data_IF_653927573982
#
_entry.id   IF_653927573982
#
_cell.length_a   1.000
_cell.length_b   1.000
_cell.length_c   1.000
_cell.angle_alpha   90.00
_cell.angle_beta   90.00
_cell.angle_gamma   90.00
#
_symmetry.space_group_name_H-M   'P 1'
#
loop_
_entity.id
_entity.type
_entity.pdbx_description
1 polymer ?
#
# COMPACT_ATOMS: atom_id res chain seq x y z
N UNK A 1 51.28 10.04 -37.13
CA UNK A 1 49.79 9.60 -37.46
C UNK A 1 50.42 8.33 -37.12
N UNK A 2 49.64 7.74 -36.02
CA UNK A 2 49.54 6.49 -35.47
C UNK A 2 48.54 6.30 -34.48
N UNK A 3 47.39 5.53 -35.70
CA UNK A 3 46.00 5.36 -35.36
C UNK A 3 46.50 3.91 -34.04
N UNK A 4 46.17 3.98 -33.08
CA UNK A 4 45.88 2.91 -32.12
C UNK A 4 44.16 2.40 -32.25
N UNK A 5 44.07 1.03 -32.80
CA UNK A 5 43.20 0.23 -32.18
C UNK A 5 42.52 0.08 -31.35
N UNK A 6 40.93 -0.06 -30.98
CA UNK A 6 40.49 -0.45 -29.61
C UNK A 6 39.70 -1.24 -30.00
N UNK A 7 40.20 -2.79 -29.73
CA UNK A 7 39.23 -4.04 -29.48
C UNK A 7 37.64 -3.69 -28.92
N UNK A 8 36.87 -3.75 -30.09
CA UNK A 8 35.58 -3.96 -30.12
C UNK A 8 35.42 -5.53 -29.32
N UNK A 9 35.46 -5.82 -28.45
CA UNK A 9 34.38 -7.09 -27.81
C UNK A 9 34.70 -7.31 -26.44
N UNK A 10 33.18 -6.93 -26.08
CA UNK A 10 33.03 -7.79 -25.14
C UNK A 10 31.00 -6.99 -24.34
N UNK A 11 30.92 -6.22 -24.69
CA UNK A 11 29.47 -5.52 -24.18
C UNK A 11 28.29 -6.04 -24.19
N UNK A 12 28.19 -7.47 -24.83
CA UNK A 12 26.93 -7.70 -24.89
C UNK A 12 26.56 -9.31 -23.98
N UNK A 13 27.27 -9.83 -23.66
CA UNK A 13 27.75 -10.52 -22.35
C UNK A 13 27.39 -10.07 -21.01
N UNK A 14 28.02 -9.24 -20.84
CA UNK A 14 28.09 -8.90 -19.49
C UNK A 14 26.82 -7.88 -18.74
N UNK A 15 25.91 -7.69 -20.03
CA UNK A 15 25.06 -6.89 -19.63
C UNK A 15 23.61 -8.02 -19.25
N UNK A 16 23.81 -9.54 -20.44
CA UNK A 16 23.13 -10.60 -19.99
C UNK A 16 22.99 -11.28 -18.44
N UNK A 17 24.33 -10.75 -18.53
CA UNK A 17 24.78 -11.23 -16.97
C UNK A 17 24.04 -10.38 -15.44
N UNK A 18 24.03 -9.60 -15.40
CA UNK A 18 23.56 -8.67 -14.83
C UNK A 18 21.89 -8.49 -14.60
N UNK A 19 21.30 -9.21 -15.54
CA UNK A 19 19.93 -9.43 -15.97
C UNK A 19 19.37 -10.61 -15.69
N UNK A 20 20.56 -11.23 -15.03
CA UNK A 20 20.39 -12.91 -14.25
C UNK A 20 20.66 -13.20 -13.11
N UNK A 21 21.06 -11.97 -12.57
CA UNK A 21 21.16 -11.75 -10.81
C UNK A 21 20.17 -11.40 -9.62
N UNK A 22 19.06 -10.86 -10.49
CA UNK A 22 17.96 -11.42 -10.03
C UNK A 22 17.19 -12.89 -9.60
N UNK A 23 18.01 -13.60 -8.80
CA UNK A 23 17.19 -14.70 -8.25
C UNK A 23 16.49 -14.32 -7.43
N UNK A 24 15.23 -14.42 -8.59
CA UNK A 24 13.98 -14.90 -7.97
C UNK A 24 13.92 -15.67 -6.80
N UNK A 25 13.40 -15.54 -5.55
CA UNK A 25 13.68 -16.71 -4.04
C UNK A 25 12.42 -16.88 -4.26
N UNK A 26 11.64 -17.43 -5.46
CA UNK A 26 10.54 -17.96 -5.90
C UNK A 26 10.29 -19.23 -5.74
N UNK A 27 9.17 -19.84 -4.99
CA UNK A 27 9.48 -21.37 -4.39
C UNK A 27 8.35 -21.69 -5.75
N UNK A 28 8.72 -22.67 -6.39
CA UNK A 28 7.90 -23.65 -7.52
C UNK A 28 6.35 -23.54 -6.83
N UNK A 29 5.69 -23.78 -7.45
CA UNK A 29 4.45 -24.38 -7.38
C UNK A 29 4.81 -26.21 -7.13
N UNK A 30 3.84 -26.56 -5.65
CA UNK A 30 4.25 -27.60 -5.06
C UNK A 30 3.26 -28.85 -6.49
N UNK A 31 3.99 -29.60 -6.35
CA UNK A 31 2.75 -30.98 -7.39
C UNK A 31 1.50 -31.19 -6.27
N UNK A 32 1.21 -31.11 -5.01
CA UNK A 32 0.21 -31.55 -4.37
C UNK A 32 -0.80 -30.13 -4.51
N UNK A 33 -0.09 -29.12 -4.64
CA UNK A 33 -0.97 -27.77 -5.21
C UNK A 33 -1.42 -27.55 -6.37
N UNK A 34 -0.55 -28.21 -7.32
CA UNK A 34 -0.75 -28.47 -8.84
C UNK A 34 -2.17 -29.92 -9.13
N UNK A 35 -1.83 -30.66 -8.28
CA UNK A 35 -2.54 -31.85 -8.79
C UNK A 35 -4.09 -31.48 -7.79
N UNK A 36 -4.28 -30.81 -6.58
CA UNK A 36 -5.65 -30.32 -6.27
C UNK A 36 -6.25 -29.44 -7.27
N UNK A 37 -5.18 -28.00 -7.95
CA UNK A 37 -5.84 -27.25 -8.97
C UNK A 37 -6.26 -27.63 -10.18
N UNK A 38 -5.68 -29.13 -10.60
CA UNK A 38 -6.26 -29.23 -11.71
C UNK A 38 -7.40 -30.04 -11.75
N UNK A 39 -7.74 -30.46 -10.36
CA UNK A 39 -8.68 -31.29 -10.24
C UNK A 39 -10.17 -30.24 -9.64
N UNK A 40 -10.01 -28.83 -8.99
CA UNK A 40 -10.50 -28.49 -8.82
C UNK A 40 -10.88 -27.73 -10.29
N UNK A 41 -10.49 -27.06 -11.04
CA UNK A 41 -10.77 -26.09 -12.00
C UNK A 41 -11.03 -27.28 -13.33
N UNK A 42 -10.92 -28.45 -13.11
CA UNK A 42 -11.53 -29.60 -14.09
C UNK A 42 -10.78 -29.34 -15.69
N UNK A 43 -9.53 -28.92 -15.55
CA UNK A 43 -8.64 -28.61 -16.94
C UNK A 43 -7.71 -28.47 -16.80
N UNK A 44 -6.60 -28.56 -17.78
CA UNK A 44 -5.26 -28.43 -17.40
C UNK A 44 -5.02 -26.55 -18.02
N UNK A 45 -4.20 -26.38 -17.53
CA UNK A 45 -3.29 -25.29 -17.51
C UNK A 45 -2.11 -25.08 -17.68
N UNK A 46 -1.54 -23.72 -17.94
CA UNK A 46 0.01 -23.28 -17.65
C UNK A 46 -0.04 -22.74 -16.77
N UNK A 47 1.45 -22.54 -15.92
CA UNK A 47 1.80 -21.77 -14.77
C UNK A 47 2.63 -20.92 -15.01
N UNK A 48 2.19 -20.00 -14.50
CA UNK A 48 3.21 -18.40 -14.63
C UNK A 48 3.25 -18.06 -12.82
N UNK A 49 4.17 -18.17 -12.35
CA UNK A 49 4.52 -17.38 -11.10
C UNK A 49 4.57 -15.97 -11.18
N UNK A 50 3.59 -15.78 -10.07
CA UNK A 50 3.89 -13.78 -10.14
C UNK A 50 4.63 -13.11 -9.18
N UNK A 51 5.32 -12.24 -9.65
CA UNK A 51 6.40 -11.28 -8.63
C UNK A 51 6.07 -11.71 -7.55
N UNK A 52 7.30 -12.15 -6.17
CA UNK A 52 6.83 -11.63 -4.99
C UNK A 52 6.94 -10.72 -4.42
N UNK A 53 6.80 -9.75 -4.19
CA UNK A 53 7.20 -8.09 -3.41
C UNK A 53 7.09 -8.78 -1.93
N UNK A 54 6.50 -7.76 -1.11
CA UNK A 54 6.62 -8.09 0.37
C UNK A 54 5.63 -8.88 1.37
N UNK A 55 4.65 -9.65 0.25
CA UNK A 55 3.69 -11.12 1.04
C UNK A 55 4.71 -12.05 1.72
N UNK A 56 4.59 -12.60 2.35
CA UNK A 56 4.93 -14.44 2.34
C UNK A 56 3.93 -15.79 1.46
N UNK A 57 2.95 -15.27 1.18
CA UNK A 57 2.34 -15.64 -0.16
C UNK A 57 2.91 -15.84 -1.09
N UNK A 58 2.79 -17.08 -1.94
CA UNK A 58 2.68 -16.96 -3.39
C UNK A 58 1.96 -17.30 -4.15
N UNK A 59 1.98 -16.62 -5.20
CA UNK A 59 0.68 -16.63 -6.31
C UNK A 59 1.00 -16.98 -7.63
N UNK A 60 0.34 -17.45 -8.32
CA UNK A 60 0.73 -18.60 -9.25
C UNK A 60 -0.80 -17.82 -10.61
N UNK A 61 -0.72 -17.26 -11.62
CA UNK A 61 -1.49 -17.75 -12.49
C UNK A 61 -1.27 -18.60 -13.11
N UNK A 62 -2.70 -19.24 -13.21
CA UNK A 62 -3.04 -20.96 -13.78
C UNK A 62 -4.00 -19.88 -15.50
N UNK A 63 -3.73 -20.84 -16.41
CA UNK A 63 -4.11 -20.33 -18.04
C UNK A 63 -4.55 -21.55 -18.60
N UNK A 64 -5.86 -21.48 -19.18
CA UNK A 64 -5.53 -22.86 -20.04
C UNK A 64 -6.24 -22.16 -21.65
N UNK A 65 -5.66 -21.07 -21.69
CA UNK A 65 -5.78 -20.34 -23.00
C UNK A 65 -7.01 -19.79 -23.15
N UNK A 66 -8.21 -20.13 -22.87
CA UNK A 66 -9.36 -19.69 -22.83
C UNK A 66 -9.56 -18.43 -21.54
N UNK A 67 -9.66 -18.83 -20.73
CA UNK A 67 -9.91 -18.15 -19.14
C UNK A 67 -8.41 -18.35 -18.15
N UNK A 68 -8.17 -17.60 -17.22
CA UNK A 68 -6.86 -17.72 -16.08
C UNK A 68 -7.69 -17.36 -14.55
N UNK A 69 -6.90 -17.60 -13.91
CA UNK A 69 -7.00 -17.74 -12.75
C UNK A 69 -5.89 -17.40 -11.98
N UNK A 70 -5.87 -17.38 -10.65
CA UNK A 70 -5.25 -16.97 -9.73
C UNK A 70 -4.78 -17.93 -8.08
N UNK A 71 -4.00 -18.90 -8.35
CA UNK A 71 -3.87 -19.80 -7.31
C UNK A 71 -3.13 -19.18 -6.08
N UNK A 72 -3.67 -18.71 -5.23
CA UNK A 72 -2.70 -17.96 -3.76
C UNK A 72 -2.08 -19.33 -2.83
N UNK A 73 -1.08 -19.45 -2.77
CA UNK A 73 -0.59 -20.19 -1.33
C UNK A 73 0.08 -19.31 -0.34
N UNK A 74 -0.88 -19.65 0.98
CA UNK A 74 -0.84 -19.22 2.38
C UNK A 74 -0.49 -20.18 3.19
N UNK A 75 0.21 -21.09 3.00
CA UNK A 75 1.20 -22.19 3.61
C UNK A 75 1.64 -21.75 4.72
N UNK A 76 2.30 -20.46 4.73
CA UNK A 76 3.15 -19.93 5.57
C UNK A 76 2.15 -18.99 6.25
N UNK A 77 0.68 -18.75 5.89
CA UNK A 77 0.23 -17.57 6.90
C UNK A 77 -1.00 -17.92 6.77
N UNK A 78 -1.47 -18.98 7.17
CA UNK A 78 -3.11 -19.53 7.12
C UNK A 78 -4.42 -18.70 7.38
N UNK A 79 -3.84 -17.99 8.92
CA UNK A 79 -5.29 -17.20 9.66
C UNK A 79 -5.29 -15.98 8.63
N UNK A 80 -4.21 -15.61 7.82
CA UNK A 80 -4.30 -14.16 6.82
C UNK A 80 -5.70 -14.78 5.61
N UNK A 81 -5.42 -16.28 5.35
CA UNK A 81 -6.21 -17.04 3.89
C UNK A 81 -7.90 -16.72 4.40
N UNK A 82 -7.85 -16.84 6.12
CA UNK A 82 -9.38 -17.43 6.42
C UNK A 82 -10.07 -15.70 6.72
N UNK A 83 -8.73 -14.61 7.05
CA UNK A 83 -9.24 -13.33 6.49
C UNK A 83 -9.34 -12.63 5.57
N UNK A 84 -8.43 -13.26 4.65
CA UNK A 84 -9.20 -12.91 3.10
C UNK A 84 -10.41 -13.46 2.63
N UNK A 85 -10.69 -14.57 2.94
CA UNK A 85 -12.37 -15.22 2.56
C UNK A 85 -13.07 -14.70 3.45
N UNK A 86 -13.09 -14.13 4.79
CA UNK A 86 -13.89 -13.96 5.41
C UNK A 86 -14.17 -11.96 5.06
N UNK A 87 -13.26 -11.50 4.72
CA UNK A 87 -13.29 -9.70 4.16
C UNK A 87 -14.26 -9.67 2.88
N UNK A 88 -13.58 -11.21 1.88
CA UNK A 88 -13.74 -10.91 0.62
C UNK A 88 -15.07 -10.98 0.17
N UNK A 89 -15.62 -12.28 1.36
CA UNK A 89 -17.22 -12.50 1.00
C UNK A 89 -18.07 -11.23 1.15
N UNK A 90 -17.16 -10.50 2.76
CA UNK A 90 -18.51 -9.16 2.94
C UNK A 90 -18.51 -8.27 1.41
N UNK A 91 -17.24 -8.35 1.40
CA UNK A 91 -17.03 -7.20 0.64
C UNK A 91 -17.66 -7.62 -0.99
N UNK A 92 -18.39 -9.06 -1.82
CA UNK A 92 -18.62 -9.15 -2.27
C UNK A 92 -20.07 -8.93 -2.65
N UNK A 93 -20.64 -9.35 -0.98
CA UNK A 93 -22.16 -9.13 -0.67
C UNK A 93 -22.46 -7.65 -0.43
N UNK A 94 -21.12 -6.40 -0.38
CA UNK A 94 -21.27 -5.16 -0.70
C UNK A 94 -21.53 -4.59 -1.38
N UNK A 95 -20.92 -5.24 -2.49
CA UNK A 95 -20.97 -4.82 -4.27
C UNK A 95 -19.82 -4.43 -4.36
N UNK A 96 -18.56 -4.42 -3.76
CA UNK A 96 -17.38 -4.13 -4.34
C UNK A 96 -16.49 -4.96 -5.44
N UNK A 97 -16.42 -4.72 -6.46
CA UNK A 97 -15.61 -6.25 -7.39
C UNK A 97 -14.16 -6.17 -6.54
N UNK A 98 -14.00 -7.46 -5.92
CA UNK A 98 -13.21 -8.22 -5.83
C UNK A 98 -12.91 -9.99 -6.21
N UNK A 99 -12.00 -10.46 -6.05
CA UNK A 99 -11.42 -11.27 -6.73
C UNK A 99 -12.77 -12.91 -6.43
N UNK A 100 -13.10 -13.03 -6.79
CA UNK A 100 -14.56 -14.52 -6.87
C UNK A 100 -13.66 -15.93 -6.37
N UNK A 101 -13.69 -16.05 -5.36
CA UNK A 101 -13.26 -17.38 -4.98
C UNK A 101 -14.23 -19.09 -5.55
N UNK A 102 -13.09 -19.61 -6.60
CA UNK A 102 -13.68 -20.72 -6.91
C UNK A 102 -13.64 -22.44 -6.27
N UNK A 103 -11.79 -22.13 -5.04
CA UNK A 103 -11.89 -23.42 -4.44
C UNK A 103 -11.26 -22.90 -3.11
N UNK A 104 -11.20 -23.23 -2.35
CA UNK A 104 -10.45 -23.48 -1.02
C UNK A 104 -10.18 -24.54 -0.90
N UNK A 105 -8.86 -24.97 -0.08
CA UNK A 105 -8.24 -26.23 0.58
C UNK A 105 -7.77 -25.58 2.05
N UNK A 106 -8.55 -25.99 3.03
CA UNK A 106 -8.19 -25.97 4.24
C UNK A 106 -6.52 -26.40 4.73
N UNK A 107 -6.45 -27.33 4.62
CA UNK A 107 -4.82 -28.57 4.76
C UNK A 107 -3.80 -27.24 4.42
N UNK A 108 -3.80 -27.42 3.08
CA UNK A 108 -3.17 -26.34 2.30
C UNK A 108 -2.78 -25.09 2.34
N UNK A 109 -3.83 -24.64 2.86
CA UNK A 109 -4.10 -23.36 3.16
C UNK A 109 -4.00 -22.48 1.90
N UNK A 110 -4.31 -22.83 0.94
CA UNK A 110 -4.69 -22.34 -0.38
C UNK A 110 -6.01 -22.21 -1.36
N UNK A 111 -5.99 -20.95 -2.18
CA UNK A 111 -7.58 -20.51 -2.51
C UNK A 111 -6.96 -20.45 -4.33
N UNK A 112 -8.43 -20.77 -4.90
CA UNK A 112 -7.92 -20.60 -6.51
C UNK A 112 -9.20 -19.13 -6.48
N UNK A 113 -8.75 -18.13 -7.18
CA UNK A 113 -9.56 -16.80 -7.26
C UNK A 113 -9.72 -16.66 -8.66
N UNK A 114 -10.51 -15.75 -9.09
CA UNK A 114 -10.58 -15.11 -10.38
C UNK A 114 -9.05 -14.14 -10.95
N UNK A 115 -8.68 -14.40 -11.99
CA UNK A 115 -7.88 -13.43 -12.07
C UNK A 115 -8.48 -11.94 -12.80
N UNK A 116 -7.70 -10.99 -12.11
CA UNK A 116 -8.36 -9.46 -12.01
C UNK A 116 -7.50 -8.99 -13.06
N UNK A 117 -6.75 -9.22 -14.20
CA UNK A 117 -6.23 -9.32 -15.12
C UNK A 117 -4.82 -8.85 -14.56
N UNK A 118 -3.83 -7.95 -15.31
CA UNK A 118 -2.27 -7.90 -15.42
C UNK A 118 -2.06 -5.97 -14.93
N UNK A 119 -3.03 -5.41 -15.27
CA UNK A 119 -2.64 -4.25 -14.73
C UNK A 119 -3.56 -3.71 -13.62
N UNK A 120 -2.43 -2.66 -12.68
CA UNK A 120 -3.00 -1.98 -11.77
C UNK A 120 -3.29 -0.36 -12.35
N UNK A 121 -3.94 0.22 -11.48
CA UNK A 121 -4.32 1.42 -11.50
C UNK A 121 -2.86 2.09 -11.54
N UNK A 122 -1.71 2.10 -10.90
CA UNK A 122 -0.60 2.37 -11.02
C UNK A 122 0.00 2.45 -12.21
N UNK A 123 -0.10 1.12 -13.05
CA UNK A 123 0.63 0.90 -14.32
C UNK A 123 -0.07 2.07 -15.26
N UNK A 124 -1.40 2.09 -15.28
CA UNK A 124 -2.18 2.72 -16.17
C UNK A 124 -2.48 4.17 -16.56
N UNK A 125 -2.40 4.49 -14.76
CA UNK A 125 -3.22 5.96 -14.69
C UNK A 125 -1.82 7.28 -14.92
N UNK A 126 -2.84 7.96 -16.02
CA UNK A 126 -2.29 8.85 -16.04
C UNK A 126 -2.96 10.07 -15.41
N UNK A 127 -2.15 11.82 -16.56
CA UNK A 127 -3.28 12.74 -16.37
C UNK A 127 -4.55 12.88 -17.04
N UNK A 128 -4.28 11.97 -18.30
CA UNK A 128 -5.13 12.14 -19.02
C UNK A 128 -6.48 11.32 -18.80
N UNK A 129 -6.35 10.06 -18.06
CA UNK A 129 -7.70 9.40 -17.68
C UNK A 129 -7.90 9.46 -15.92
N UNK A 130 -6.75 9.87 -15.87
CA UNK A 130 -7.03 10.28 -13.79
C UNK A 130 -8.30 10.07 -13.41
N UNK A 131 -9.13 11.48 -14.07
CA UNK A 131 -10.44 11.61 -13.35
C UNK A 131 -11.89 10.78 -13.68
N UNK A 132 -11.59 9.55 -14.31
CA UNK A 132 -12.61 8.83 -14.23
C UNK A 132 -12.23 7.39 -13.78
N UNK A 133 -10.79 7.44 -13.76
CA UNK A 133 -10.61 6.49 -12.82
C UNK A 133 -10.38 7.03 -11.37
N UNK A 134 -10.23 7.83 -11.41
CA UNK A 134 -10.56 8.24 -9.36
C UNK A 134 -11.97 8.51 -9.10
N UNK A 135 -13.09 8.38 -10.05
CA UNK A 135 -14.12 8.61 -9.48
C UNK A 135 -14.88 7.08 -8.96
N UNK A 136 -14.02 6.16 -9.91
CA UNK A 136 -14.01 5.23 -9.70
C UNK A 136 -13.80 4.40 -8.68
N UNK A 137 -12.51 4.50 -8.07
CA UNK A 137 -12.12 4.80 -6.87
C UNK A 137 -12.76 5.07 -5.87
N UNK A 138 -13.26 6.33 -5.93
CA UNK A 138 -14.24 7.00 -4.91
C UNK A 138 -15.32 6.45 -4.46
N UNK A 139 -15.57 5.72 -5.73
CA UNK A 139 -16.78 5.16 -5.42
C UNK A 139 -16.95 3.71 -5.01
N UNK A 140 -16.23 2.98 -5.03
CA UNK A 140 -15.48 1.69 -4.83
C UNK A 140 -15.64 1.91 -2.97
N UNK A 141 -14.51 3.26 -2.20
CA UNK A 141 -14.35 3.36 -1.31
C UNK A 141 -15.71 3.62 0.06
N UNK A 142 -16.73 4.10 -0.69
CA UNK A 142 -17.73 4.59 -0.06
C UNK A 142 -18.43 2.87 -0.05
N UNK A 143 -18.48 2.41 -1.07
CA UNK A 143 -19.01 0.89 -0.99
C UNK A 143 -18.37 -0.10 0.14
N UNK A 144 -16.90 0.54 0.57
CA UNK A 144 -16.05 -0.33 1.85
C UNK A 144 -16.39 0.32 2.52
N UNK A 145 -16.30 1.62 2.91
CA UNK A 145 -16.84 2.09 3.97
C UNK A 145 -18.17 1.63 4.99
N UNK A 146 -19.27 1.44 3.98
CA UNK A 146 -20.61 1.18 4.28
C UNK A 146 -20.70 -0.59 4.60
N UNK A 147 -19.58 -1.00 4.17
CA UNK A 147 -19.36 -2.60 3.86
C UNK A 147 -19.64 -3.05 5.50
N UNK A 148 -20.68 -3.94 6.54
CA UNK A 148 -20.99 -4.23 7.88
C UNK A 148 -19.65 -5.15 8.10
N UNK A 149 -18.64 -5.04 7.97
CA UNK A 149 -17.59 -5.72 8.67
C UNK A 149 -16.93 -5.47 9.78
N UNK A 150 -17.92 -6.73 10.83
CA UNK A 150 -17.79 -6.29 12.34
C UNK A 150 -16.84 -7.17 13.14
N UNK A 151 -16.34 -7.96 12.74
CA UNK A 151 -15.69 -9.15 13.78
C UNK A 151 -13.74 -8.69 12.46
N UNK A 152 -13.43 -7.18 13.10
CA UNK A 152 -12.24 -7.15 12.21
C UNK A 152 -11.24 -6.22 13.64
N UNK A 153 -10.30 -6.51 13.56
CA UNK A 153 -9.24 -5.50 14.74
C UNK A 153 -10.26 -3.89 14.56
N UNK A 154 -9.78 -3.08 15.58
CA UNK A 154 -10.18 -2.25 15.71
C UNK A 154 -8.83 -1.30 15.53
N UNK A 155 -8.84 -0.21 14.29
CA UNK A 155 -7.57 0.70 14.35
C UNK A 155 -7.63 1.84 15.29
N UNK A 156 -7.10 1.56 16.58
CA UNK A 156 -7.50 2.34 17.88
C UNK A 156 -5.86 2.37 18.44
N UNK A 157 -5.56 3.10 19.52
CA UNK A 157 -4.47 4.08 19.94
C UNK A 157 -3.27 3.15 19.82
N UNK A 158 -3.37 1.65 20.20
CA UNK A 158 -2.22 0.53 20.50
C UNK A 158 -1.60 0.74 18.88
N UNK A 159 -2.99 -0.14 18.15
CA UNK A 159 -2.40 0.05 16.53
C UNK A 159 -1.33 1.25 15.79
N UNK A 160 -2.25 2.21 16.16
CA UNK A 160 -1.66 3.55 15.56
C UNK A 160 0.04 3.51 16.37
N UNK A 161 0.15 3.84 17.70
CA UNK A 161 1.06 3.46 18.38
C UNK A 161 2.28 3.06 18.02
N UNK A 162 2.09 1.48 17.92
CA UNK A 162 2.70 0.83 17.39
C UNK A 162 3.01 1.08 15.68
N UNK A 163 2.75 1.64 14.88
CA UNK A 163 2.73 2.38 13.49
C UNK A 163 4.08 3.32 13.42
N UNK A 164 3.51 4.00 14.50
CA UNK A 164 4.55 6.08 14.81
C UNK A 164 5.60 5.16 15.35
N UNK A 165 6.11 3.98 16.21
CA UNK A 165 6.84 3.58 16.83
C UNK A 165 7.65 3.07 16.02
N UNK A 166 7.44 2.34 15.21
CA UNK A 166 8.03 1.39 13.75
C UNK A 166 8.69 2.17 13.04
N UNK A 167 8.16 3.68 12.74
CA UNK A 167 8.48 4.80 12.24
C UNK A 167 10.01 5.23 13.16
N UNK A 168 9.80 5.60 14.05
CA UNK A 168 10.65 6.03 15.14
C UNK A 168 12.04 4.98 15.14
N UNK A 169 11.56 4.25 14.93
CA UNK A 169 12.66 3.10 15.14
C UNK A 169 13.60 2.84 13.56
N UNK A 170 12.70 2.90 12.52
CA UNK A 170 13.36 2.31 11.37
C UNK A 170 13.70 3.40 10.51
N UNK A 171 12.94 4.42 10.67
CA UNK A 171 13.62 6.05 9.63
C UNK A 171 13.71 6.54 10.48
N UNK A 172 13.80 7.12 11.51
CA UNK A 172 14.59 8.05 12.32
C UNK A 172 16.40 7.24 12.73
N UNK A 173 15.90 6.52 13.73
CA UNK A 173 17.09 6.10 15.08
C UNK A 173 17.71 4.83 13.67
N UNK A 174 17.15 4.32 12.63
CA UNK A 174 18.04 3.28 12.13
C UNK A 174 18.55 4.00 10.71
N UNK A 175 17.68 4.33 9.63
CA UNK A 175 17.54 4.71 8.33
C UNK A 175 18.69 6.32 8.79
N UNK A 176 17.97 7.16 9.44
CA UNK A 176 18.23 8.81 9.33
C UNK A 176 19.53 8.91 10.40
N UNK A 177 19.93 7.31 11.74
CA UNK A 177 20.59 7.35 12.67
C UNK A 177 20.79 8.77 13.54
N UNK A 178 19.71 9.02 13.68
CA UNK A 178 19.45 10.35 14.83
C UNK A 178 18.89 9.75 16.32
N UNK A 179 19.80 10.44 17.12
CA UNK A 179 19.76 9.98 18.44
C UNK A 179 19.25 11.17 19.13
N UNK A 180 17.70 11.32 19.08
CA UNK A 180 17.13 12.09 19.69
C UNK A 180 17.54 12.36 21.56
N UNK A 181 17.12 13.95 21.07
CA UNK A 181 17.60 14.57 22.90
C UNK A 181 16.21 14.20 23.65
N UNK A 182 16.26 14.49 24.60
CA UNK A 182 15.20 14.48 25.58
C UNK A 182 14.06 15.17 25.55
N UNK A 183 14.48 16.41 24.48
CA UNK A 183 13.35 16.97 24.45
C UNK A 183 12.80 17.07 22.77
N UNK A 184 13.21 16.40 22.10
CA UNK A 184 13.12 15.51 20.98
C UNK A 184 11.90 14.30 21.31
N UNK A 185 12.69 13.62 21.96
CA UNK A 185 11.62 12.51 22.73
C UNK A 185 10.37 12.94 23.19
N UNK A 186 10.38 13.85 24.04
CA UNK A 186 8.93 14.67 24.86
C UNK A 186 7.65 15.18 23.40
N UNK A 187 8.84 15.61 22.16
CA UNK A 187 8.02 16.19 21.47
C UNK A 187 7.69 15.25 20.35
N UNK A 188 8.09 14.58 20.13
CA UNK A 188 7.86 13.48 19.19
C UNK A 188 6.31 12.56 20.27
N UNK A 189 6.49 12.49 21.03
CA UNK A 189 5.26 11.65 22.02
C UNK A 189 4.21 12.65 22.20
N UNK A 190 4.04 14.21 22.33
CA UNK A 190 3.34 14.76 21.92
C UNK A 190 2.41 14.72 20.78
N UNK A 191 3.27 14.52 19.65
CA UNK A 191 3.00 15.05 18.30
C UNK A 191 2.12 13.54 18.27
N UNK A 192 2.38 12.57 18.05
CA UNK A 192 1.93 11.37 18.64
C UNK A 192 0.85 11.22 19.05
N UNK A 193 0.84 11.49 20.40
CA UNK A 193 -0.57 11.81 20.80
C UNK A 193 -1.80 12.47 20.14
N UNK A 194 -1.21 13.69 19.48
CA UNK A 194 -2.33 14.48 18.83
C UNK A 194 -2.43 14.10 18.04
N UNK A 195 -1.88 13.57 17.20
CA UNK A 195 -2.10 12.87 15.46
C UNK A 195 -3.32 11.28 16.01
N UNK A 196 -3.14 10.66 17.01
CA UNK A 196 -3.72 9.46 17.53
C UNK A 196 -5.25 9.97 17.69
N UNK A 197 -4.94 11.32 18.48
CA UNK A 197 -6.17 11.87 19.35
C UNK A 197 -7.56 12.36 18.11
N UNK A 198 -6.29 12.85 16.97
CA UNK A 198 -6.97 13.56 15.88
C UNK A 198 -7.92 12.06 14.63
N UNK A 199 -7.06 11.06 15.11
CA UNK A 199 -7.63 9.88 14.41
C UNK A 199 -8.69 9.54 14.70
N UNK A 200 -8.76 9.38 16.19
CA UNK A 200 -10.23 8.61 17.17
C UNK A 200 -11.35 9.78 17.07
N UNK A 201 -11.34 11.16 16.59
CA UNK A 201 -11.89 12.26 16.40
C UNK A 201 -12.96 11.77 15.31
N UNK A 202 -12.18 10.98 14.47
CA UNK A 202 -13.21 10.79 13.22
C UNK A 202 -13.99 9.59 13.56
N UNK A 203 -15.22 9.87 12.08
CA UNK A 203 -16.26 8.33 12.26
C UNK A 203 -15.29 7.04 12.07
N UNK A 204 -15.57 5.92 12.23
CA UNK A 204 -15.23 4.80 12.33
C UNK A 204 -15.80 3.97 11.36
N UNK A 205 -15.28 3.79 10.18
CA UNK A 205 -16.10 2.94 9.12
C UNK A 205 -14.87 1.67 8.78
N UNK A 206 -15.47 1.18 7.72
CA UNK A 206 -14.66 -0.27 7.59
C UNK A 206 -13.29 0.54 6.72
N UNK A 207 -12.30 -0.02 6.60
CA UNK A 207 -10.97 0.43 6.40
C UNK A 207 -10.21 -0.75 5.63
N UNK A 208 -10.23 -0.64 4.67
CA UNK A 208 -9.15 -1.24 3.76
C UNK A 208 -7.73 -1.51 4.12
N UNK A 209 -6.82 -0.26 4.76
CA UNK A 209 -5.81 -0.40 5.23
C UNK A 209 -4.70 0.12 4.33
N UNK A 210 -4.97 -0.77 3.16
CA UNK A 210 -3.71 -0.86 2.12
C UNK A 210 -4.58 -0.13 0.36
N UNK A 211 -5.37 1.00 0.76
CA UNK A 211 -6.26 1.42 -0.36
C UNK A 211 -5.59 2.24 -1.15
N UNK A 212 -5.00 1.36 -2.66
CA UNK A 212 -3.76 2.41 -3.08
C UNK A 212 -3.28 1.96 -4.06
N UNK A 213 -3.12 2.97 -5.33
CA UNK A 213 -3.18 2.60 -7.01
C UNK A 213 -2.66 0.86 -7.27
N UNK A 214 -1.93 0.65 -6.56
CA UNK A 214 -0.94 -1.41 -6.90
C UNK A 214 -1.83 -2.03 -6.44
N UNK A 215 -2.91 -1.68 -6.03
CA UNK A 215 -4.08 -2.67 -5.18
C UNK A 215 -5.31 -2.35 -5.73
N UNK A 216 -5.01 -1.83 -6.93
CA UNK A 216 -6.58 -1.39 -7.42
C UNK A 216 -6.39 -1.90 -8.82
N UNK A 217 -7.24 -3.16 -9.37
CA UNK A 217 -6.96 -3.24 -10.93
C UNK A 217 -7.81 -2.88 -11.89
N UNK A 218 -7.22 -2.17 -12.89
CA UNK A 218 -7.55 -2.07 -14.29
C UNK A 218 -8.34 -3.37 -15.09
N UNK A 219 -9.86 -3.45 -14.77
CA UNK A 219 -9.80 -4.45 -15.31
C UNK A 219 -11.32 -4.14 -16.06
N UNK A 220 -12.36 -4.40 -16.54
CA UNK A 220 -13.90 -4.15 -16.97
C UNK A 220 -14.17 -3.75 -16.20
N UNK A 221 -14.55 -3.93 -15.00
CA UNK A 221 -15.50 -3.64 -14.12
C UNK A 221 -14.57 -3.17 -13.30
N UNK A 222 -14.58 -1.64 -13.26
CA UNK A 222 -13.47 -0.96 -12.54
C UNK A 222 -14.00 -0.24 -11.18
N UNK A 223 -13.13 -0.39 -9.71
CA UNK A 223 -11.38 -1.01 -9.56
C UNK A 223 -11.75 -2.42 -9.42
N UNK A 224 -11.22 -3.49 -9.41
CA UNK A 224 -10.76 -4.16 -9.49
C UNK A 224 -10.32 -4.09 -7.45
N UNK A 225 -10.39 -4.63 -6.37
CA UNK A 225 -9.84 -4.52 -5.44
C UNK A 225 -9.48 -5.80 -4.82
N UNK A 226 -8.11 -5.66 -3.94
CA UNK A 226 -7.30 -6.97 -3.91
C UNK A 226 -6.63 -6.34 -2.60
N UNK A 227 -5.94 -7.48 -1.99
CA UNK A 227 -4.91 -7.06 -0.73
C UNK A 227 -5.75 -6.75 0.58
N UNK A 228 -7.23 -6.68 0.45
CA UNK A 228 -8.14 -5.89 1.26
C UNK A 228 -8.10 -7.69 2.96
N UNK A 229 -7.30 -8.73 3.19
CA UNK A 229 -6.91 -9.01 4.33
C UNK A 229 -6.97 -8.53 5.40
N UNK A 230 -5.98 -7.11 5.21
CA UNK A 230 -5.32 -6.51 6.89
C UNK A 230 -6.56 -5.44 6.76
N UNK A 231 -7.97 -5.69 6.53
CA UNK A 231 -9.15 -4.80 7.01
C UNK A 231 -9.13 -4.49 8.57
N UNK A 232 -9.65 -3.22 8.83
CA UNK A 232 -9.96 -3.13 10.07
C UNK A 232 -11.30 -2.15 10.64
N UNK A 233 -11.42 -1.72 11.55
CA UNK A 233 -12.40 -0.82 11.78
C UNK A 233 -11.71 0.76 11.91
N UNK A 234 -11.83 1.63 11.33
CA UNK A 234 -11.44 2.79 11.58
C UNK A 234 -11.48 4.27 11.28
N UNK A 235 -10.81 5.10 11.39
CA UNK A 235 -11.19 6.69 10.72
C UNK A 235 -11.30 6.94 8.66
N UNK A 236 -12.45 7.71 8.82
CA UNK A 236 -12.95 7.65 7.60
C UNK A 236 -11.89 8.39 6.62
N UNK A 237 -10.49 8.96 6.65
CA UNK A 237 -10.04 9.58 6.03
C UNK A 237 -9.38 8.69 5.65
N UNK A 238 -8.51 7.65 6.49
CA UNK A 238 -7.51 6.90 6.63
C UNK A 238 -6.81 5.83 5.29
N UNK A 239 -8.30 5.63 4.09
CA UNK A 239 -7.97 4.87 2.64
C UNK A 239 -8.04 5.98 1.77
N UNK A 240 -8.77 7.11 2.35
CA UNK A 240 -8.36 8.37 1.16
C UNK A 240 -7.30 8.98 1.27
N UNK A 241 -6.19 9.18 2.67
CA UNK A 241 -5.00 9.36 2.40
C UNK A 241 -4.14 8.42 1.41
N UNK A 242 -4.42 7.02 1.71
CA UNK A 242 -3.62 6.18 0.99
C UNK A 242 -3.70 5.85 -0.83
N UNK A 243 -5.04 6.49 -1.00
CA UNK A 243 -4.94 6.61 -2.58
C UNK A 243 -4.66 7.72 -2.91
N UNK A 244 -4.78 9.10 -2.46
CA UNK A 244 -4.53 10.31 -2.94
C UNK A 244 -3.27 10.66 -2.55
N UNK A 245 -2.45 10.09 -1.74
CA UNK A 245 -1.30 11.00 -0.90
C UNK A 245 -0.40 9.76 -0.90
N UNK A 246 -0.99 8.77 -1.56
CA UNK A 246 0.60 7.56 -1.90
C UNK A 246 1.66 8.17 -2.43
N UNK A 247 2.67 7.88 -1.68
CA UNK A 247 4.24 8.51 -1.89
C UNK A 247 4.80 7.70 -3.39
N UNK A 248 4.06 6.35 -3.70
CA UNK A 248 4.32 6.25 -5.24
C UNK A 248 3.94 7.00 -6.42
N UNK A 249 2.79 7.72 -6.20
CA UNK A 249 2.13 8.29 -7.43
C UNK A 249 1.42 9.77 -6.87
N UNK A 250 2.41 10.58 -7.34
CA UNK A 250 2.31 12.11 -7.05
C UNK A 250 0.94 12.48 -7.86
N UNK A 251 0.75 13.60 -7.64
CA UNK A 251 -0.45 14.48 -7.87
C UNK A 251 -0.61 15.80 -7.31
N UNK A 252 -0.66 16.78 -8.76
CA UNK A 252 -0.77 18.34 -8.23
C UNK A 252 -1.71 18.90 -7.30
N UNK A 253 -1.36 19.46 -6.27
CA UNK A 253 -2.04 19.40 -4.95
C UNK A 253 -3.84 19.91 -4.82
N UNK A 254 -4.15 20.71 -6.04
CA UNK A 254 -5.04 21.13 -6.91
C UNK A 254 -6.24 19.86 -7.33
N UNK A 255 -5.51 19.24 -7.46
CA UNK A 255 -6.26 17.66 -7.74
C UNK A 255 -6.83 17.19 -6.98
N UNK A 256 -5.79 16.82 -5.90
CA UNK A 256 -6.03 16.04 -4.53
C UNK A 256 -6.91 16.74 -3.66
N UNK A 257 -6.99 18.28 -3.58
CA UNK A 257 -7.83 18.81 -2.51
C UNK A 257 -9.56 18.72 -2.97
N UNK A 258 -9.57 19.41 -4.58
CA UNK A 258 -10.61 18.31 -5.47
C UNK A 258 -11.01 17.12 -5.24
N UNK A 259 -10.22 16.26 -5.25
CA UNK A 259 -10.31 15.15 -4.64
C UNK A 259 -11.29 14.86 -3.92
N UNK A 260 -10.44 15.23 -2.64
CA UNK A 260 -11.06 14.82 -1.13
C UNK A 260 -12.08 15.84 -1.06
N UNK A 261 -12.46 17.09 -1.54
CA UNK A 261 -13.49 17.89 -0.89
C UNK A 261 -14.86 16.82 -1.96
N UNK A 262 -14.71 16.32 -3.21
CA UNK A 262 -15.87 15.52 -3.77
C UNK A 262 -16.22 14.59 -3.08
N UNK A 263 -14.80 13.63 -2.64
CA UNK A 263 -15.31 12.28 -1.39
C UNK A 263 -16.06 13.07 -0.13
N UNK A 264 -15.53 13.96 0.39
CA UNK A 264 -15.96 14.82 1.27
C UNK A 264 -17.72 14.49 1.36
N UNK A 265 -18.58 15.16 0.15
CA UNK A 265 -19.56 15.12 -0.03
C UNK A 265 -20.11 14.21 -0.42
N UNK A 266 -19.34 13.22 -1.56
CA UNK A 266 -20.05 11.58 -1.63
C UNK A 266 -20.18 11.01 -0.24
N UNK A 267 -19.32 10.75 1.01
CA UNK A 267 -19.69 10.08 2.06
C UNK A 267 -20.75 10.53 2.71
N UNK A 268 -21.10 12.29 3.03
CA UNK A 268 -22.26 12.67 3.35
C UNK A 268 -23.53 12.17 2.93
N UNK A 269 -23.42 12.23 1.16
CA UNK A 269 -24.82 12.17 0.46
C UNK A 269 -25.33 10.34 0.53
N UNK A 270 -23.87 9.64 1.09
CA UNK A 270 -24.26 7.96 1.12
C UNK A 270 -24.61 7.68 2.76
N UNK A 271 -24.21 8.67 3.41
CA UNK A 271 -24.68 8.42 5.05
C UNK A 271 -23.87 7.38 5.58
N UNK A 272 -22.45 7.87 5.07
CA UNK A 272 -21.40 7.14 6.06
C UNK A 272 -20.94 7.89 6.90
N UNK A 273 -21.15 9.36 6.86
CA UNK A 273 -20.57 10.19 8.30
C UNK A 273 -21.96 10.83 8.42
N UNK A 274 -21.98 10.65 9.34
CA UNK A 274 -22.91 12.42 9.95
C UNK A 274 -22.59 13.43 9.00
N UNK A 275 -23.49 14.63 8.88
CA UNK A 275 -22.56 15.94 8.68
C UNK A 275 -21.60 16.41 8.96
N UNK A 276 -20.46 16.85 8.56
CA UNK A 276 -19.48 17.48 8.91
C UNK A 276 -18.88 18.67 8.09
N UNK A 277 -18.35 19.74 9.08
CA UNK A 277 -17.58 21.11 7.78
C UNK A 277 -16.57 20.43 7.19
N UNK A 278 -16.37 20.53 6.09
CA UNK A 278 -15.69 20.73 4.71
C UNK A 278 -13.98 20.91 5.61
N UNK A 279 -14.21 22.55 6.33
CA UNK A 279 -12.70 22.18 7.48
C UNK A 279 -12.29 21.27 8.48
N UNK A 280 -13.41 20.78 8.92
CA UNK A 280 -12.84 19.50 9.70
C UNK A 280 -12.74 18.30 8.87
N UNK A 281 -13.28 18.10 7.95
CA UNK A 281 -12.41 16.70 7.11
C UNK A 281 -11.33 16.82 6.55
N UNK A 282 -10.95 18.18 6.03
CA UNK A 282 -9.88 18.36 5.19
C UNK A 282 -8.90 18.28 6.34
N UNK A 283 -9.26 18.86 7.88
CA UNK A 283 -8.37 18.81 8.87
C UNK A 283 -7.91 17.21 9.31
N UNK A 284 -9.11 16.34 9.33
CA UNK A 284 -9.15 15.13 9.66
C UNK A 284 -8.27 14.60 8.58
N UNK A 285 -8.07 14.77 7.26
CA UNK A 285 -7.38 14.13 5.80
C UNK A 285 -5.50 14.34 6.15
N UNK A 286 -5.53 15.98 6.58
CA UNK A 286 -4.15 16.26 6.54
C UNK A 286 -3.36 15.39 7.46
N UNK A 287 -3.96 15.16 8.86
CA UNK A 287 -3.83 15.07 10.01
C UNK A 287 -3.48 13.45 10.13
N UNK A 288 -4.58 12.66 9.68
CA UNK A 288 -4.17 11.33 9.14
C UNK A 288 -3.07 10.82 8.14
N UNK A 289 -2.91 11.84 6.89
CA UNK A 289 -1.83 12.04 6.06
C UNK A 289 -0.27 11.92 6.59
N UNK A 290 -0.38 12.82 8.37
CA UNK A 290 0.95 13.01 8.96
C UNK A 290 1.05 11.46 9.42
N UNK A 291 0.18 10.97 9.73
CA UNK A 291 -0.08 9.77 10.39
C UNK A 291 0.56 8.08 9.49
N UNK A 292 0.06 8.36 8.42
CA UNK A 292 0.33 7.32 7.07
C UNK A 292 1.41 7.38 6.81
N UNK A 293 1.67 8.73 6.46
CA UNK A 293 3.34 9.06 6.08
C UNK A 293 4.47 8.49 7.13
N UNK A 294 4.32 8.62 8.19
CA UNK A 294 5.15 8.35 9.02
C UNK A 294 5.12 6.19 9.40
N UNK A 295 3.81 6.38 9.56
CA UNK A 295 3.77 4.31 8.76
C UNK A 295 4.80 4.45 7.22
N UNK A 296 4.37 4.98 6.75
CA UNK A 296 5.09 4.35 5.24
C UNK A 296 6.87 4.84 4.95
N UNK A 297 7.32 5.93 5.92
CA UNK A 297 8.94 5.85 5.87
C UNK A 297 8.94 4.82 6.81
N UNK A 298 8.64 4.07 8.05
CA UNK A 298 8.98 3.55 8.54
C UNK A 298 9.23 2.10 7.81
N UNK A 299 7.94 1.69 7.32
CA UNK A 299 7.91 0.59 6.10
C UNK A 299 8.91 0.54 5.30
N UNK A 300 9.46 1.72 4.58
CA UNK A 300 10.32 1.35 3.52
C UNK A 300 11.65 1.58 4.13
N UNK A 301 12.23 1.83 5.00
CA UNK A 301 13.25 2.45 6.10
C UNK A 301 13.55 0.70 6.25
N UNK A 302 12.08 0.33 6.91
CA UNK A 302 12.37 -1.52 7.21
C UNK A 302 13.18 -2.43 6.28
N UNK A 303 11.87 -2.54 5.32
CA UNK A 303 12.27 -3.08 4.23
C UNK A 303 13.47 -3.30 3.48
N UNK A 304 14.36 -1.76 3.54
CA UNK A 304 15.30 -1.46 3.46
C UNK A 304 16.38 -2.43 3.68
N UNK A 305 16.77 -1.91 5.17
CA UNK A 305 17.68 -2.41 6.39
C UNK A 305 17.21 -3.91 6.67
N UNK A 306 16.45 -3.95 6.54
CA UNK A 306 15.86 -5.60 7.04
C UNK A 306 15.65 -6.86 6.29
N UNK A 307 14.88 -6.01 5.18
CA UNK A 307 14.49 -7.04 4.14
C UNK A 307 15.80 -6.90 2.37
N UNK A 308 16.42 -6.02 2.07
CA UNK A 308 17.28 -5.69 1.44
C UNK A 308 16.75 -5.29 -0.40
N UNK A 309 15.60 -4.59 0.86
CA UNK A 309 14.80 -4.17 -0.79
C UNK A 309 15.00 -2.45 -1.09
N UNK A 310 15.96 -1.87 -1.43
CA UNK A 310 16.45 -0.46 -1.92
C UNK A 310 15.66 -0.03 -2.74
N UNK A 311 15.00 -0.68 -3.64
CA UNK A 311 13.74 0.10 -4.53
C UNK A 311 12.83 0.70 -3.72
N UNK A 312 12.93 0.76 -2.42
CA UNK A 312 11.72 1.35 -1.73
C UNK A 312 12.08 2.88 -1.62
N UNK A 313 13.98 3.06 -1.34
CA UNK A 313 14.48 4.59 -1.14
C UNK A 313 14.29 5.36 -1.79
N UNK A 314 13.53 5.18 -2.75
CA UNK A 314 13.54 6.03 -4.09
C UNK A 314 11.72 7.22 -3.65
N UNK A 315 10.98 6.79 -3.02
CA UNK A 315 9.88 7.43 -2.52
C UNK A 315 9.91 7.90 -0.97
N UNK A 316 11.59 7.60 -0.26
CA UNK A 316 11.56 8.84 1.56
C UNK A 316 11.07 9.96 1.11
N UNK A 317 12.34 10.47 -0.10
CA UNK A 317 11.81 12.13 -0.04
C UNK A 317 10.20 12.52 -0.59
N UNK A 318 9.91 12.16 -1.49
CA UNK A 318 8.22 12.09 -1.13
C UNK A 318 7.30 12.04 -0.07
N UNK A 319 7.80 11.37 0.56
CA UNK A 319 7.17 11.14 1.88
C UNK A 319 7.84 12.52 3.08
N UNK A 320 8.93 12.84 3.15
CA UNK A 320 8.94 13.59 3.76
C UNK A 320 8.81 15.30 2.82
N UNK A 321 8.44 15.36 2.02
CA UNK A 321 8.17 16.60 0.60
C UNK A 321 6.81 17.04 1.46
N UNK A 322 6.27 15.92 1.52
CA UNK A 322 4.19 15.85 1.96
C UNK A 322 4.43 15.96 3.55
N UNK A 323 4.69 15.37 4.41
CA UNK A 323 5.00 15.44 5.75
C UNK A 323 5.03 17.41 6.21
N UNK A 324 6.50 17.92 5.14
CA UNK A 324 7.30 19.12 5.64
C UNK A 324 5.61 20.50 5.26
N UNK A 325 5.19 19.57 4.10
CA UNK A 325 3.77 20.87 3.28
C UNK A 325 2.50 21.01 4.09
N UNK A 326 2.65 19.57 4.81
CA UNK A 326 1.37 19.53 5.29
C UNK A 326 1.54 19.87 7.02
N UNK A 327 3.07 19.73 7.77
CA UNK A 327 2.91 20.76 8.84
C UNK A 327 3.10 22.05 8.95
N UNK A 328 3.57 22.53 7.62
CA UNK A 328 3.59 23.90 7.93
C UNK A 328 2.05 24.73 7.59
N UNK A 329 0.96 24.03 7.07
CA UNK A 329 -0.33 24.48 7.25
C UNK A 329 -0.78 24.40 8.81
N UNK A 330 -0.11 24.24 10.02
CA UNK A 330 -0.13 24.33 11.31
C UNK A 330 0.99 24.33 12.53
N UNK A 331 0.73 25.68 12.85
CA UNK A 331 1.78 25.96 13.59
C UNK A 331 1.89 25.35 15.56
N UNK A 332 0.71 24.79 15.26
CA UNK A 332 1.25 23.40 16.55
C UNK A 332 2.22 22.57 15.79
N UNK A 333 2.37 22.21 14.92
CA UNK A 333 3.20 21.26 14.60
C UNK A 333 4.52 22.33 14.05
N UNK A 334 4.53 23.06 13.75
CA UNK A 334 6.47 23.81 13.95
C UNK A 334 7.05 22.95 14.63
N UNK A 335 7.70 22.93 15.65
CA UNK A 335 8.74 21.92 16.09
C UNK A 335 8.72 20.92 16.03
N UNK A 336 7.85 20.10 15.23
CA UNK A 336 7.57 18.62 14.44
C UNK A 336 8.33 18.85 13.05
N UNK A 337 7.96 19.85 12.32
CA UNK A 337 8.17 20.31 11.30
C UNK A 337 9.76 20.76 10.86
N UNK A 338 10.44 21.45 12.12
CA UNK A 338 11.73 21.61 12.03
C UNK A 338 12.27 19.97 12.16
N UNK A 339 11.76 19.41 13.25
CA UNK A 339 12.07 18.26 13.26
C UNK A 339 12.43 17.01 12.11
N UNK A 340 11.27 17.33 11.66
CA UNK A 340 11.31 16.65 9.96
C UNK A 340 12.37 17.16 9.29
N UNK A 341 12.81 18.59 9.16
CA UNK A 341 13.90 19.33 8.16
C UNK A 341 15.18 18.43 8.57
N UNK A 342 15.20 18.09 9.74
CA UNK A 342 16.38 17.60 10.79
C UNK A 342 16.74 16.13 9.82
N UNK A 343 15.72 15.26 9.91
CA UNK A 343 15.35 14.27 9.47
C UNK A 343 15.75 14.22 7.56
N UNK A 344 15.00 14.95 6.87
CA UNK A 344 14.65 15.18 6.05
C UNK A 344 16.43 14.89 5.23
N UNK A 345 17.06 16.21 5.71
CA UNK A 345 18.93 16.52 5.72
C UNK A 345 19.86 15.23 5.93
N UNK A 346 19.19 14.53 6.68
CA UNK A 346 20.16 13.12 7.45
C UNK A 346 19.57 12.03 6.63
N UNK A 347 18.58 11.68 5.91
CA UNK A 347 18.09 10.83 5.25
C UNK A 347 18.54 10.77 3.80
N UNK A 348 18.52 12.04 3.35
CA UNK A 348 19.08 12.83 1.98
C UNK A 348 20.82 12.66 1.75
N UNK A 349 21.12 12.59 2.60
CA UNK A 349 22.25 12.30 2.80
C UNK A 349 22.86 10.70 3.04
N UNK A 350 22.43 9.80 3.96
CA UNK A 350 22.37 8.78 3.60
C UNK A 350 21.90 8.08 2.25
N UNK A 351 20.72 8.36 2.15
CA UNK A 351 20.12 8.15 0.59
C UNK A 351 21.55 8.06 -0.68
N UNK A 352 22.17 9.05 -0.84
CA UNK A 352 23.50 9.59 -1.41
C UNK A 352 24.48 8.76 -1.26
N UNK A 353 25.00 7.86 -0.22
CA UNK A 353 26.12 6.94 0.21
C UNK A 353 25.34 5.49 -0.28
N UNK A 354 24.08 5.29 -0.93
CA UNK A 354 23.73 3.94 -0.79
C UNK A 354 23.56 4.01 -2.49
N UNK A 355 24.17 3.16 -2.92
CA UNK A 355 23.83 2.72 -4.51
C UNK A 355 22.48 2.15 -4.46
N UNK A 356 21.84 2.64 -5.73
CA UNK A 356 20.27 2.08 -5.23
C UNK A 356 20.35 1.49 -6.73
#
# INVERSE_FOLDING_TARGET
MTIMSIPIHSTVNDARKLLMSSQTNAKPISNELHLWAQQALGTRFEVEQLPKDASKRNYFRLSDGIQSWILMDSSDEPMELLSYLKVGQTFKSSQIHVPEVFAYHEELSACIISDMGRHTYRDVISLDNCEPMMADALQALVKIQRAPLTDVPTFDRQIMSVELNMSQHWFMEKLCQVDFTSAQKRLLKQTYNRLILSALAQPTVTVHRDYHSENLMACDLRPGVIDFQSAVRGPVTYDLVCLLRDARLQWPEEKVLKWAVAYHKLVEENHVIAPVSRQQFLHWFDWMGIQVHLKVLGIFARLYIRDGKAKYLKFIPTGLTYLDNVCERYSVLTPFRDLIGELSSSALARLETIEL
#
